data_IF_208587963086
#
_entry.id   IF_208587963086
#
_cell.length_a   1.000
_cell.length_b   1.000
_cell.length_c   1.000
_cell.angle_alpha   90.00
_cell.angle_beta   90.00
_cell.angle_gamma   90.00
#
_symmetry.space_group_name_H-M   'P 1'
#
loop_
_entity.id
_entity.type
_entity.pdbx_description
1 polymer ?
#
# COMPACT_ATOMS: atom_id res chain seq x y z
N UNK A 1 -6.69 25.22 0.02
CA UNK A 1 -6.09 24.46 0.56
C UNK A 1 -5.24 22.97 0.10
N UNK A 2 -4.41 22.90 -0.23
CA UNK A 2 -3.84 21.27 -0.63
C UNK A 2 -3.03 20.96 0.91
N UNK A 3 -3.79 19.93 2.24
CA UNK A 3 -3.62 20.04 3.03
C UNK A 3 -1.74 19.18 2.66
N UNK A 4 -1.09 19.50 3.31
CA UNK A 4 0.36 18.64 3.31
C UNK A 4 0.46 17.32 3.61
N UNK A 5 0.35 16.25 3.03
CA UNK A 5 0.43 15.09 3.41
C UNK A 5 1.50 14.79 4.42
N UNK A 6 1.04 14.64 5.96
CA UNK A 6 1.85 13.81 6.63
C UNK A 6 2.58 12.16 6.57
N UNK A 7 3.70 12.30 6.45
CA UNK A 7 4.65 10.99 6.10
C UNK A 7 4.84 10.43 7.10
N UNK A 8 4.77 10.69 8.61
CA UNK A 8 5.09 10.24 9.79
C UNK A 8 4.72 8.79 10.27
N UNK A 9 3.56 8.97 10.34
CA UNK A 9 2.59 7.45 10.17
C UNK A 9 3.23 6.17 8.85
N UNK A 10 3.46 6.68 7.94
CA UNK A 10 3.89 5.78 6.87
C UNK A 10 5.23 5.15 7.06
N UNK A 11 5.84 6.31 7.20
CA UNK A 11 7.50 5.99 7.55
C UNK A 11 7.78 5.55 8.49
N UNK A 12 7.07 5.25 9.91
CA UNK A 12 6.89 4.78 10.72
C UNK A 12 6.99 3.23 10.58
N UNK A 13 5.70 3.17 9.17
CA UNK A 13 5.87 1.53 8.97
C UNK A 13 6.57 1.04 7.59
N UNK A 14 6.93 1.33 7.31
CA UNK A 14 8.21 1.49 6.08
C UNK A 14 9.19 0.77 7.15
N UNK A 15 9.60 1.83 7.92
CA UNK A 15 10.93 1.28 8.80
C UNK A 15 10.33 0.01 9.65
N UNK A 16 9.61 -0.08 10.59
CA UNK A 16 9.20 -1.03 10.67
C UNK A 16 8.91 -2.34 10.26
N UNK A 17 7.64 -2.37 9.26
CA UNK A 17 7.95 -3.57 8.53
C UNK A 17 9.19 -4.02 7.61
N UNK A 18 9.81 -3.32 7.07
CA UNK A 18 11.33 -3.53 6.36
C UNK A 18 11.81 -4.32 7.28
N UNK A 19 12.53 -4.18 8.61
CA UNK A 19 13.03 -4.31 9.50
C UNK A 19 12.49 -5.50 9.91
N UNK A 20 11.23 -6.15 10.20
CA UNK A 20 10.97 -7.06 10.34
C UNK A 20 10.72 -8.09 9.24
N UNK A 21 10.88 -7.74 7.93
CA UNK A 21 10.58 -7.99 6.50
C UNK A 21 12.22 -8.87 6.13
N UNK A 22 13.41 -8.06 6.99
CA UNK A 22 14.58 -8.31 6.64
C UNK A 22 15.20 -7.55 5.71
N UNK A 23 14.52 -6.45 4.87
CA UNK A 23 15.48 -5.69 4.16
C UNK A 23 16.19 -4.67 5.01
N UNK A 24 17.48 -4.64 4.13
CA UNK A 24 18.60 -3.82 4.17
C UNK A 24 19.08 -2.57 3.63
N UNK A 25 19.62 -1.57 4.56
CA UNK A 25 20.02 -0.03 3.88
C UNK A 25 18.44 0.78 4.29
N UNK A 26 17.87 0.69 4.71
CA UNK A 26 16.49 1.34 5.06
C UNK A 26 16.21 2.44 5.38
N UNK A 27 15.43 3.71 4.14
CA UNK A 27 15.96 4.75 4.40
C UNK A 27 14.46 5.44 3.59
N UNK A 28 14.52 7.07 4.12
CA UNK A 28 12.63 7.53 3.68
C UNK A 28 13.63 9.04 3.25
N UNK A 29 12.67 9.43 2.16
CA UNK A 29 13.30 11.09 1.34
C UNK A 29 12.48 11.43 0.74
N UNK A 30 11.69 12.75 1.00
CA UNK A 30 11.06 13.47 0.05
C UNK A 30 11.86 14.59 -0.73
N UNK A 31 13.33 14.26 -0.39
CA UNK A 31 14.04 14.76 -1.61
C UNK A 31 14.21 14.20 -2.23
N UNK A 32 12.98 13.99 -3.35
CA UNK A 32 12.46 13.35 -4.47
C UNK A 32 12.77 13.71 -6.06
N UNK A 33 13.30 13.72 -6.94
CA UNK A 33 13.12 14.25 -7.63
C UNK A 33 12.17 13.99 -8.80
N UNK A 34 11.42 12.83 -8.32
CA UNK A 34 10.12 12.66 -9.49
C UNK A 34 8.95 12.32 -8.60
N UNK A 35 8.86 12.04 -7.10
CA UNK A 35 7.68 11.42 -6.87
C UNK A 35 7.87 12.54 -5.36
N UNK A 36 6.67 12.43 -4.43
CA UNK A 36 6.60 13.52 -3.53
C UNK A 36 7.46 12.85 -1.98
N UNK A 37 7.34 11.75 -1.65
CA UNK A 37 7.96 10.70 -1.01
C UNK A 37 8.68 9.15 -1.19
N UNK A 38 10.19 9.15 -1.28
CA UNK A 38 11.02 7.62 -1.74
C UNK A 38 10.89 6.73 -0.44
N UNK A 39 10.37 5.63 -0.50
CA UNK A 39 10.50 4.54 0.54
C UNK A 39 11.87 3.53 0.14
N UNK A 40 13.02 3.48 0.10
CA UNK A 40 13.92 2.84 -0.02
C UNK A 40 14.90 1.22 0.61
N UNK A 41 15.29 0.52 0.26
CA UNK A 41 16.02 -0.23 0.61
C UNK A 41 16.86 -1.06 -0.20
N UNK A 42 18.02 -1.71 -0.13
CA UNK A 42 18.91 -2.75 -1.69
C UNK A 42 17.67 -3.52 -2.60
N UNK A 43 16.76 -4.00 -1.82
CA UNK A 43 16.17 -5.02 -2.50
C UNK A 43 14.85 -4.74 -2.93
N UNK A 44 14.11 -3.04 -2.65
CA UNK A 44 13.13 -2.57 -2.90
C UNK A 44 12.84 -1.13 -2.75
N UNK A 45 12.03 -0.45 -3.65
CA UNK A 45 11.86 0.79 -3.23
C UNK A 45 10.52 1.42 -3.76
N UNK A 46 10.08 2.27 -3.22
CA UNK A 46 8.47 2.86 -3.37
C UNK A 46 8.61 4.26 -3.82
N UNK A 47 8.58 4.49 -4.53
CA UNK A 47 8.58 6.08 -4.82
C UNK A 47 6.65 6.52 -5.27
N UNK A 48 6.04 7.03 -4.01
CA UNK A 48 4.80 7.85 -3.98
C UNK A 48 4.77 9.43 -4.52
N UNK A 49 4.00 9.03 -5.96
CA UNK A 49 3.85 10.50 -6.59
C UNK A 49 2.58 11.28 -5.92
N UNK A 50 2.48 12.47 -6.21
CA UNK A 50 1.22 12.90 -6.73
C UNK A 50 1.23 13.81 -7.72
N UNK A 51 0.13 13.22 -8.42
CA UNK A 51 -0.06 13.76 -9.92
C UNK A 51 -0.82 15.13 -10.38
N UNK A 52 -1.21 15.83 -9.03
CA UNK A 52 -2.41 16.55 -8.88
C UNK A 52 -4.01 15.83 -8.71
N UNK A 53 -3.47 14.80 -9.85
CA UNK A 53 -5.49 14.01 -9.47
C UNK A 53 -5.66 12.71 -8.88
N UNK A 54 -3.97 12.18 -8.63
CA UNK A 54 -3.71 10.67 -7.95
C UNK A 54 -2.44 10.59 -7.33
N UNK A 55 -2.45 10.20 -6.37
CA UNK A 55 -1.77 9.47 -5.58
C UNK A 55 -1.31 7.89 -6.07
N UNK A 56 -0.33 8.10 -6.55
CA UNK A 56 0.41 6.97 -7.49
C UNK A 56 1.84 6.28 -6.94
N UNK A 57 1.57 5.17 -6.64
CA UNK A 57 2.86 4.33 -6.34
C UNK A 57 3.28 3.37 -7.26
N UNK A 58 4.88 4.05 -7.53
CA UNK A 58 5.84 2.75 -8.38
C UNK A 58 6.38 2.05 -7.48
N UNK A 59 6.94 0.86 -7.86
CA UNK A 59 8.14 0.09 -7.69
C UNK A 59 9.22 0.00 -8.12
N UNK A 60 10.16 -0.54 -7.16
CA UNK A 60 11.40 -0.74 -8.05
C UNK A 60 11.82 -2.35 -7.38
N UNK A 61 11.90 -3.14 -8.18
CA UNK A 61 12.62 -4.47 -8.07
C UNK A 61 14.15 -4.68 -7.55
N UNK A 62 14.56 -5.43 -6.76
CA UNK A 62 16.25 -5.97 -6.28
C UNK A 62 17.07 -6.02 -7.58
N UNK A 63 16.35 -6.15 -9.12
CA UNK A 63 16.62 -6.16 -10.30
C UNK A 63 17.04 -4.49 -10.92
N UNK A 64 16.62 -3.45 -10.14
CA UNK A 64 16.22 -2.32 -10.43
C UNK A 64 15.21 -2.33 -11.01
N UNK A 65 14.13 -2.67 -11.69
CA UNK A 65 13.44 -2.54 -12.96
C UNK A 65 12.06 -2.13 -11.70
N UNK A 66 12.10 -0.58 -12.46
CA UNK A 66 10.89 -0.05 -12.39
C UNK A 66 9.18 -0.52 -12.81
N UNK A 67 8.57 -0.63 -12.00
CA UNK A 67 7.35 -0.74 -12.49
C UNK A 67 6.30 0.40 -11.96
N UNK A 68 5.74 1.25 -12.80
CA UNK A 68 4.84 2.43 -12.81
C UNK A 68 3.91 2.25 -12.76
N UNK A 69 2.86 3.19 -11.75
CA UNK A 69 1.40 3.02 -11.79
C UNK A 69 1.32 1.95 -11.39
N UNK A 70 1.46 1.35 -10.35
CA UNK A 70 1.18 -0.30 -9.87
C UNK A 70 0.27 -0.37 -8.46
N UNK A 71 -0.01 0.98 -8.52
CA UNK A 71 -1.53 1.33 -7.64
C UNK A 71 -1.99 2.56 -7.67
N UNK A 72 -2.82 2.97 -7.59
CA UNK A 72 -3.32 4.64 -7.84
C UNK A 72 -4.65 5.29 -6.90
N UNK A 73 -4.50 6.01 -6.02
CA UNK A 73 -5.21 6.47 -5.11
C UNK A 73 -6.13 7.97 -4.81
N UNK A 74 -7.28 8.32 -5.10
CA UNK A 74 -7.60 9.43 -5.36
C UNK A 74 -7.16 10.62 -3.82
N UNK A 75 -6.94 10.13 -2.92
CA UNK A 75 -6.03 10.64 -1.78
C UNK A 75 -4.87 10.36 -0.92
N UNK A 76 -4.44 10.68 -0.12
CA UNK A 76 -3.38 9.95 0.55
C UNK A 76 -3.63 9.44 1.45
N UNK A 77 -4.29 8.91 2.27
CA UNK A 77 -4.94 8.25 3.18
C UNK A 77 -5.20 6.90 3.02
N UNK A 78 -5.76 6.81 1.49
CA UNK A 78 -5.90 5.33 0.52
C UNK A 78 -4.92 4.47 0.14
N UNK A 79 -3.94 5.72 -0.38
CA UNK A 79 -2.08 5.08 -0.37
C UNK A 79 -1.81 4.51 0.88
N UNK A 80 -1.78 5.23 1.83
CA UNK A 80 -1.18 5.42 3.13
C UNK A 80 -1.70 3.40 3.42
N UNK A 81 -3.13 3.50 3.58
CA UNK A 81 -3.73 2.42 3.56
C UNK A 81 -3.15 0.80 3.37
N UNK A 82 -3.25 1.19 1.70
CA UNK A 82 -2.14 0.24 0.90
C UNK A 82 -1.03 0.03 1.20
N UNK A 83 -0.04 0.62 1.33
CA UNK A 83 1.27 1.14 1.59
C UNK A 83 1.62 0.17 2.85
N UNK A 84 0.60 0.08 3.89
CA UNK A 84 0.70 0.07 5.56
C UNK A 84 0.06 -1.90 5.14
N UNK A 85 -0.50 -2.06 4.47
CA UNK A 85 -0.95 -3.28 4.50
C UNK A 85 0.20 -4.33 3.18
N UNK A 86 0.33 -3.46 2.42
CA UNK A 86 1.75 -4.68 1.32
C UNK A 86 2.58 -4.63 2.01
N UNK A 87 3.36 -3.92 2.82
CA UNK A 87 4.67 -4.29 3.51
C UNK A 87 4.20 -4.71 4.60
N UNK A 88 3.24 -4.82 5.51
CA UNK A 88 3.05 -5.23 7.03
C UNK A 88 2.88 -7.74 6.13
N UNK A 89 1.39 -7.00 5.16
CA UNK A 89 1.73 -8.61 4.92
C UNK A 89 2.72 -9.35 3.85
N UNK A 90 3.69 -8.44 3.54
CA UNK A 90 5.06 -9.13 2.86
C UNK A 90 5.68 -9.61 4.56
N UNK A 91 6.02 -8.63 5.51
CA UNK A 91 6.77 -9.20 6.51
C UNK A 91 6.32 -10.34 6.92
N UNK A 92 5.05 -10.24 7.39
CA UNK A 92 4.33 -11.46 8.27
C UNK A 92 4.83 -12.62 6.98
N UNK A 93 4.80 -12.96 6.03
CA UNK A 93 5.75 -14.08 5.31
C UNK A 93 7.17 -14.13 5.33
N UNK A 94 7.91 -13.62 6.01
CA UNK A 94 8.90 -13.56 6.26
C UNK A 94 9.30 -13.78 7.63
N UNK A 95 8.13 -13.37 8.64
CA UNK A 95 8.34 -14.08 10.17
C UNK A 95 7.79 -15.65 9.89
N UNK A 96 7.17 -15.49 8.83
CA UNK A 96 6.05 -17.43 9.05
C UNK A 96 5.31 -17.04 9.89
N UNK A 97 4.02 -15.48 9.96
CA UNK A 97 2.74 -15.53 10.94
C UNK A 97 2.03 -15.72 10.11
N UNK A 98 0.60 -15.67 10.43
CA UNK A 98 -0.67 -16.03 9.55
C UNK A 98 -0.56 -14.87 8.58
N UNK A 99 -0.93 -15.62 7.09
CA UNK A 99 -0.86 -14.54 6.06
C UNK A 99 -2.51 -14.40 5.51
N UNK A 100 -2.51 -13.10 6.01
CA UNK A 100 -3.93 -12.38 5.90
C UNK A 100 -5.24 -12.21 5.04
N UNK A 101 -4.33 -12.38 3.79
CA UNK A 101 -4.67 -11.60 2.16
C UNK A 101 -5.14 -12.70 2.00
N UNK A 102 -5.23 -13.82 1.61
CA UNK A 102 -5.91 -14.94 1.48
C UNK A 102 -7.45 -15.17 2.15
N UNK A 103 -7.76 -14.64 3.29
CA UNK A 103 -9.02 -15.15 4.26
C UNK A 103 -9.88 -13.90 3.80
N UNK A 104 -9.22 -12.79 3.26
CA UNK A 104 -10.02 -11.19 2.95
C UNK A 104 -10.16 -11.66 1.12
N UNK A 105 -9.38 -11.92 0.36
CA UNK A 105 -9.52 -12.31 -0.77
C UNK A 105 -10.64 -13.23 -1.02
N UNK A 106 -11.10 -14.40 -0.25
CA UNK A 106 -12.01 -15.69 -0.63
C UNK A 106 -13.38 -15.20 -0.19
N UNK A 107 -13.61 -14.11 0.47
CA UNK A 107 -14.36 -12.92 0.68
C UNK A 107 -15.31 -12.08 -0.21
N UNK A 108 -14.47 -12.53 -1.81
CA UNK A 108 -14.90 -11.17 -2.58
C UNK A 108 -14.71 -9.86 -2.50
N UNK A 109 -15.41 -9.19 -2.88
CA UNK A 109 -14.91 -7.57 -2.96
C UNK A 109 -16.25 -7.02 -1.55
N UNK A 110 -15.55 -6.30 -0.83
CA UNK A 110 -16.25 -6.00 0.53
C UNK A 110 -17.63 -4.95 -0.16
N UNK A 111 -18.68 -5.78 0.96
CA UNK A 111 -20.25 -5.16 0.83
C UNK A 111 -20.09 -3.31 0.67
N UNK A 112 -20.63 -3.06 -0.22
CA UNK A 112 -20.98 -1.28 -0.30
C UNK A 112 -20.03 -0.52 -1.32
N UNK A 113 -18.54 -1.24 -1.41
CA UNK A 113 -17.47 -1.00 -2.55
C UNK A 113 -17.85 -0.96 -3.94
N UNK A 114 -17.84 -0.66 -4.72
CA UNK A 114 -18.09 -1.00 -6.25
C UNK A 114 -16.62 -1.12 -7.32
N UNK A 115 -16.76 -2.26 -7.22
CA UNK A 115 -15.67 -2.73 -7.92
C UNK A 115 -16.01 -2.78 -9.48
N UNK A 116 -14.72 -1.79 -10.68
CA UNK A 116 -15.26 -1.53 -11.95
C UNK A 116 -14.23 -1.84 -12.56
N UNK A 117 -14.84 -3.15 -13.10
CA UNK A 117 -12.97 -3.37 -14.28
C UNK A 117 -12.95 -2.55 -15.37
N UNK A 118 -11.82 -2.13 -15.92
CA UNK A 118 -11.13 -1.44 -16.22
C UNK A 118 -10.22 -1.46 -17.19
N UNK A 119 -9.60 -3.14 -17.35
CA UNK A 119 -8.83 -3.90 -18.20
C UNK A 119 -8.60 -4.96 -17.29
N UNK A 120 -8.25 -6.35 -18.09
CA UNK A 120 -7.96 -7.68 -17.24
C UNK A 120 -7.21 -7.86 -16.41
N UNK A 121 -7.82 -8.39 -15.22
CA UNK A 121 -7.44 -8.21 -13.80
C UNK A 121 -7.47 -6.85 -12.88
N UNK A 122 -8.30 -5.74 -13.74
CA UNK A 122 -7.46 -4.41 -13.00
C UNK A 122 -8.82 -3.92 -13.11
N UNK A 123 -9.01 -3.04 -11.57
CA UNK A 123 -10.40 -2.62 -11.30
C UNK A 123 -10.44 -1.21 -10.82
N UNK A 124 -11.09 0.00 -11.01
CA UNK A 124 -11.54 1.08 -10.41
C UNK A 124 -12.61 0.66 -9.08
N UNK A 125 -11.98 0.76 -7.94
CA UNK A 125 -12.77 0.76 -6.67
C UNK A 125 -13.24 2.16 -6.83
N UNK A 126 -14.59 2.21 -5.81
CA UNK A 126 -15.56 3.20 -5.60
C UNK A 126 -16.22 3.09 -4.05
N UNK A 127 -15.65 4.01 -3.26
CA UNK A 127 -16.66 4.14 -2.12
C UNK A 127 -16.67 5.85 -2.07
N UNK A 128 -17.33 5.79 0.16
CA UNK A 128 -17.29 7.34 0.58
C UNK A 128 -15.95 7.71 0.76
N UNK A 129 -15.40 6.86 0.96
CA UNK A 129 -13.66 7.15 0.91
C UNK A 129 -12.89 7.80 0.01
N UNK A 130 -13.11 7.00 -1.39
CA UNK A 130 -12.69 7.58 -2.04
C UNK A 130 -12.74 6.81 -3.85
N UNK A 131 -11.23 6.78 -4.15
CA UNK A 131 -11.43 5.97 -5.54
C UNK A 131 -10.35 5.20 -5.21
N UNK A 132 -9.60 3.85 -6.30
CA UNK A 132 -8.73 2.83 -6.09
C UNK A 132 -8.43 2.40 -6.94
N UNK A 133 -7.30 2.08 -8.04
CA UNK A 133 -7.11 1.25 -8.60
C UNK A 133 -6.37 0.58 -8.95
N UNK A 134 -6.82 -0.54 -9.14
CA UNK A 134 -5.99 -1.93 -8.25
C UNK A 134 -5.48 -3.30 -9.54
N UNK A 135 -4.56 -3.35 -9.17
CA UNK A 135 -4.85 -5.03 -10.21
C UNK A 135 -5.46 -6.29 -8.85
N UNK A 136 -5.63 -7.52 -8.96
CA UNK A 136 -5.53 -8.73 -8.37
C UNK A 136 -3.86 -9.46 -7.62
N UNK A 137 -4.74 -9.71 -7.09
CA UNK A 137 -5.85 -10.08 -5.78
C UNK A 137 -5.56 -8.53 -4.91
N UNK A 138 -5.05 -7.30 -4.98
CA UNK A 138 -4.74 -6.55 -4.33
C UNK A 138 -6.41 -5.70 -4.40
N UNK A 139 -7.02 -5.76 -5.66
CA UNK A 139 -7.95 -5.02 -5.54
C UNK A 139 -9.17 -5.10 -4.91
N UNK A 140 -9.05 -6.67 -5.07
CA UNK A 140 -10.37 -7.72 -3.75
C UNK A 140 -10.13 -7.16 -2.33
N UNK A 141 -8.76 -7.41 -1.98
CA UNK A 141 -8.75 -8.07 -0.83
C UNK A 141 -8.67 -5.98 -0.28
N UNK A 142 -7.92 -4.91 -0.81
CA UNK A 142 -8.23 -3.25 -0.42
C UNK A 142 -9.41 -3.08 -0.60
N UNK A 143 -10.52 -3.36 -1.38
CA UNK A 143 -11.83 -2.94 -0.63
C UNK A 143 -12.52 -3.27 0.70
N UNK A 144 -12.20 -4.26 1.01
CA UNK A 144 -11.96 -4.29 2.95
C UNK A 144 -11.49 -3.68 3.38
N UNK A 145 -10.34 -2.78 3.13
CA UNK A 145 -9.37 -1.97 3.78
C UNK A 145 -9.95 -0.37 3.39
N UNK A 146 -10.67 -0.33 2.35
CA UNK A 146 -11.11 1.44 1.93
C UNK A 146 -11.99 1.87 2.93
N UNK A 147 -12.08 0.98 3.95
CA UNK A 147 -13.64 2.07 5.30
C UNK A 147 -12.60 2.02 6.54
N UNK A 148 -11.67 0.59 6.75
CA UNK A 148 -10.97 0.14 8.04
C UNK A 148 -9.73 1.54 8.34
N UNK A 149 -9.97 2.51 9.70
CA UNK A 149 -9.01 3.29 10.18
C UNK A 149 -7.81 2.67 10.03
N UNK A 150 -6.33 2.83 9.77
CA UNK A 150 -4.89 2.53 9.54
C UNK A 150 -4.63 2.04 10.65
N UNK A 151 -4.78 2.58 11.99
CA UNK A 151 -4.41 2.19 13.27
C UNK A 151 -5.40 0.81 13.62
N UNK A 152 -6.49 0.18 13.18
CA UNK A 152 -6.70 -1.02 13.54
C UNK A 152 -6.49 -2.23 12.18
N UNK A 153 -6.12 -1.78 10.61
CA UNK A 153 -5.52 -2.14 9.90
C UNK A 153 -3.83 -2.30 10.17
N UNK A 154 -3.04 -1.78 10.79
CA UNK A 154 -1.66 -1.67 11.87
C UNK A 154 -1.72 -2.90 12.98
N UNK A 155 -3.33 -2.90 13.72
CA UNK A 155 -3.57 -3.69 14.81
C UNK A 155 -3.86 -4.94 14.47
N UNK A 156 -4.36 -4.86 12.87
CA UNK A 156 -4.70 -6.63 12.56
C UNK A 156 -3.61 -6.90 12.03
N UNK A 157 -2.64 -6.49 11.65
CA UNK A 157 -1.19 -7.09 10.99
C UNK A 157 -0.23 -7.01 11.88
N UNK A 158 -0.46 -6.59 13.42
CA UNK A 158 0.40 -6.55 14.08
C UNK A 158 0.35 -8.05 14.94
N UNK A 159 -1.13 -8.30 14.98
CA UNK A 159 -1.93 -9.38 15.50
C UNK A 159 -0.84 -11.34 15.29
N UNK A 160 -0.93 -11.66 16.04
CA UNK A 160 -0.03 -13.35 16.16
C UNK A 160 1.61 -12.58 15.61
N UNK A 161 2.02 -11.93 15.69
CA UNK A 161 3.38 -11.68 16.05
C UNK A 161 3.97 -11.88 17.01
N UNK A 162 4.97 -13.01 16.82
CA UNK A 162 5.52 -13.33 18.39
C UNK A 162 6.73 -12.35 18.61
#
# INVERSE_FOLDING_TARGET
>A
MTDTADFARLSQNWLYWSELGQLSNLSVSTSCADCTILFSSNDYSVHLRDDGSWWVVDTVNDRRQRQNDTAKFSNYGLAEKYLIWVWGSTARSVVRAPILGPKLYAQGFASGIAAIPISEGTYELRSLEGRAVLMEPYATIFSHLMRTPEDEIERILRTDLN
#
